data_IF_257372561628
#
_entry.id   IF_257372561628
#
_cell.length_a   1.000
_cell.length_b   1.000
_cell.length_c   1.000
_cell.angle_alpha   90.00
_cell.angle_beta   90.00
_cell.angle_gamma   90.00
#
_symmetry.space_group_name_H-M   'P 1'
#
loop_
_entity.id
_entity.type
_entity.pdbx_description
1 polymer ?
#
# COMPACT_ATOMS: atom_id res chain seq x y z
N UNK A 1 3.78 -0.15 26.41
CA UNK A 1 4.15 1.14 25.82
C UNK A 1 4.73 1.28 24.31
N UNK A 2 4.46 2.03 23.57
CA UNK A 2 3.93 2.04 22.55
C UNK A 2 5.00 2.98 21.28
N UNK A 3 5.54 3.67 22.26
CA UNK A 3 6.97 4.36 21.57
C UNK A 3 8.18 4.45 22.51
N UNK A 4 9.01 4.11 21.90
CA UNK A 4 10.50 4.44 22.20
C UNK A 4 11.18 6.02 21.99
N UNK A 5 12.28 6.05 23.27
CA UNK A 5 13.55 7.03 22.65
C UNK A 5 13.94 6.90 21.34
N UNK A 6 14.10 8.16 21.11
CA UNK A 6 14.65 7.99 19.40
C UNK A 6 14.26 7.57 18.16
N UNK A 7 12.96 6.88 18.39
CA UNK A 7 11.80 6.69 17.61
C UNK A 7 11.48 7.33 16.44
N UNK A 8 11.36 7.12 15.12
CA UNK A 8 10.71 7.96 14.04
C UNK A 8 9.27 7.79 14.28
N UNK A 9 8.26 8.89 14.65
CA UNK A 9 6.97 8.85 14.46
C UNK A 9 6.70 9.39 13.23
N UNK A 10 5.35 9.08 12.65
CA UNK A 10 4.30 9.69 11.40
C UNK A 10 3.47 10.81 12.12
N UNK A 11 3.63 12.30 11.72
CA UNK A 11 2.72 12.74 12.04
C UNK A 11 1.61 13.26 11.18
N UNK A 12 0.05 13.46 11.85
CA UNK A 12 -0.80 13.68 11.07
C UNK A 12 -1.35 15.07 11.67
N UNK A 13 -1.71 15.99 10.99
CA UNK A 13 -2.86 16.91 11.39
C UNK A 13 -4.09 16.92 10.77
N UNK A 14 -4.68 16.62 12.02
CA UNK A 14 -6.71 16.12 11.73
C UNK A 14 -7.36 16.96 12.72
N UNK A 15 -8.17 17.91 12.01
CA UNK A 15 -9.70 18.37 13.03
C UNK A 15 -8.65 19.72 13.63
N UNK A 16 -7.50 20.14 13.73
CA UNK A 16 -6.89 20.98 14.15
C UNK A 16 -5.77 20.33 15.19
N UNK A 17 -5.87 19.15 15.77
CA UNK A 17 -5.12 18.47 16.30
C UNK A 17 -3.72 17.72 15.39
N UNK A 18 -2.60 18.18 15.87
CA UNK A 18 -1.25 17.00 15.84
C UNK A 18 -1.64 15.64 16.65
N UNK A 19 -1.91 14.58 15.47
CA UNK A 19 -1.84 13.04 15.96
C UNK A 19 -0.35 12.28 15.63
N UNK A 20 0.42 12.30 16.91
CA UNK A 20 1.37 11.44 16.58
C UNK A 20 1.18 10.21 16.79
N UNK A 21 1.75 8.78 15.87
CA UNK A 21 1.54 7.59 15.89
C UNK A 21 2.81 6.57 15.48
N UNK A 22 3.54 5.53 16.10
CA UNK A 22 4.43 5.23 15.21
C UNK A 22 4.05 3.97 14.25
N UNK A 23 5.00 3.96 12.99
CA UNK A 23 4.99 3.46 11.80
C UNK A 23 4.01 2.24 11.91
N UNK A 24 4.15 1.67 12.96
CA UNK A 24 3.20 0.52 12.76
C UNK A 24 1.75 0.84 12.81
N UNK A 25 1.64 1.60 13.73
CA UNK A 25 0.00 1.98 14.05
C UNK A 25 -0.42 2.58 12.70
N UNK A 26 0.09 3.41 12.02
CA UNK A 26 -0.22 3.72 10.89
C UNK A 26 -0.17 2.75 10.16
N UNK A 27 0.53 1.70 9.49
CA UNK A 27 0.01 0.93 8.63
C UNK A 27 -1.03 0.02 9.37
N UNK A 28 -1.09 -0.29 10.51
CA UNK A 28 -2.70 -0.81 11.23
C UNK A 28 -3.65 -0.42 10.81
N UNK A 29 -3.56 1.06 10.90
CA UNK A 29 -4.99 2.14 10.85
C UNK A 29 -5.05 2.09 9.33
N UNK A 30 -4.53 2.43 8.06
CA UNK A 30 -4.55 2.23 6.78
C UNK A 30 -4.85 0.87 6.11
N UNK A 31 -4.24 -0.53 6.97
CA UNK A 31 -4.93 -1.78 6.60
C UNK A 31 -6.50 -2.20 6.95
N UNK A 32 -6.72 -1.54 8.28
CA UNK A 32 -8.13 -1.65 8.83
C UNK A 32 -9.31 -0.92 8.03
N UNK A 33 -8.98 0.35 7.49
CA UNK A 33 -9.44 1.22 6.47
C UNK A 33 -9.99 0.16 5.07
N UNK A 34 -8.46 -0.14 4.50
CA UNK A 34 -8.62 -0.87 3.31
C UNK A 34 -9.85 -1.80 3.46
N UNK A 35 -9.44 -2.63 5.04
CA UNK A 35 -10.14 -4.06 4.55
C UNK A 35 -11.38 -4.07 5.19
N UNK A 36 -12.15 -2.62 4.87
CA UNK A 36 -13.70 -2.46 4.96
C UNK A 36 -13.90 -2.40 3.58
N UNK A 37 -13.19 -2.38 2.51
CA UNK A 37 -13.59 -2.63 0.87
C UNK A 37 -13.28 -3.76 0.67
N UNK A 38 -12.59 -5.05 1.30
CA UNK A 38 -11.94 -6.29 0.88
C UNK A 38 -12.62 -7.29 1.28
N UNK A 39 -13.43 -7.81 0.42
CA UNK A 39 -13.94 -8.85 1.08
C UNK A 39 -13.70 -10.41 1.81
N UNK A 40 -14.42 -11.08 2.91
CA UNK A 40 -13.38 -12.62 3.36
C UNK A 40 -13.25 -12.76 3.17
N UNK A 41 -11.97 -14.00 3.13
CA UNK A 41 -11.07 -14.79 2.04
C UNK A 41 -10.23 -14.50 1.05
N UNK A 42 -10.84 -13.04 0.53
CA UNK A 42 -10.02 -13.10 -0.67
C UNK A 42 -8.35 -12.22 -0.28
N UNK A 43 -7.79 -12.38 -1.10
CA UNK A 43 -6.10 -12.25 -0.86
C UNK A 43 -5.77 -10.98 -1.40
N UNK A 44 -6.14 -9.19 -1.41
CA UNK A 44 -6.30 -8.77 -2.10
C UNK A 44 -4.58 -8.23 -2.98
N UNK A 45 -3.85 -8.63 -1.89
CA UNK A 45 -1.69 -8.70 -2.03
C UNK A 45 -1.96 -9.82 -3.55
N UNK A 46 -2.60 -10.79 -3.65
CA UNK A 46 -2.63 -11.69 -4.60
C UNK A 46 -3.24 -11.35 -5.76
N UNK A 47 -3.99 -10.64 -5.89
CA UNK A 47 -5.21 -9.94 -7.22
C UNK A 47 -4.10 -8.88 -7.46
N UNK A 48 -3.58 -7.88 -6.93
CA UNK A 48 -2.56 -6.65 -7.65
C UNK A 48 -1.18 -7.09 -8.01
N UNK A 49 -0.59 -8.82 -7.62
CA UNK A 49 0.85 -9.19 -7.95
C UNK A 49 0.40 -9.58 -9.27
N UNK A 50 -1.17 -10.23 -9.50
CA UNK A 50 -1.49 -10.86 -10.57
C UNK A 50 -1.50 -9.86 -11.96
N UNK A 51 -2.02 -8.55 -11.72
CA UNK A 51 -3.03 -7.30 -12.00
C UNK A 51 -1.30 -6.84 -12.62
N UNK A 52 -0.40 -7.13 -12.35
CA UNK A 52 0.71 -5.87 -12.37
C UNK A 52 1.81 -6.98 -12.99
N UNK A 53 1.82 -8.58 -13.41
CA UNK A 53 2.61 -9.26 -13.90
C UNK A 53 1.89 -9.30 -15.56
N UNK A 54 0.30 -9.36 -15.21
CA UNK A 54 -0.07 -9.42 -16.80
C UNK A 54 0.07 -7.92 -17.44
N UNK A 55 0.02 -6.94 -16.73
CA UNK A 55 0.42 -5.46 -16.79
C UNK A 55 1.81 -5.44 -18.05
N UNK A 56 3.06 -5.87 -17.04
CA UNK A 56 4.10 -6.06 -17.72
C UNK A 56 4.29 -6.84 -18.37
N UNK A 57 3.40 -8.24 -19.03
CA UNK A 57 3.85 -9.07 -19.72
C UNK A 57 3.05 -8.41 -21.00
N UNK A 58 2.32 -8.19 -20.75
CA UNK A 58 1.31 -6.26 -22.22
C UNK A 58 2.47 -5.81 -22.58
N UNK A 59 2.92 -4.84 -21.67
CA UNK A 59 3.91 -4.14 -21.81
C UNK A 59 5.36 -4.76 -22.73
N UNK A 60 5.47 -4.82 -22.61
CA UNK A 60 6.96 -6.19 -23.00
C UNK A 60 6.15 -7.07 -24.61
N UNK A 61 4.98 -7.31 -24.32
CA UNK A 61 4.71 -7.79 -25.78
C UNK A 61 4.41 -6.62 -26.73
N UNK A 62 3.86 -5.35 -26.21
CA UNK A 62 3.48 -4.32 -27.22
C UNK A 62 5.17 -3.67 -27.39
N UNK A 63 6.15 -3.82 -26.65
CA UNK A 63 7.57 -3.21 -27.28
C UNK A 63 8.07 -3.93 -27.87
N UNK A 64 7.86 -5.78 -28.16
CA UNK A 64 8.00 -6.29 -29.23
C UNK A 64 7.89 -5.91 -29.92
N UNK A 65 6.25 -5.54 -30.33
CA UNK A 65 5.64 -5.47 -32.03
C UNK A 65 6.03 -4.39 -32.01
N UNK A 66 6.38 -3.29 -31.27
CA UNK A 66 6.56 -1.53 -31.66
C UNK A 66 7.73 -1.46 -32.23
N UNK A 67 8.70 -2.44 -32.36
CA UNK A 67 9.70 -2.60 -33.62
C UNK A 67 10.30 -1.72 -34.15
N UNK A 68 10.79 -0.73 -33.45
CA UNK A 68 12.00 0.34 -33.64
C UNK A 68 12.64 -0.25 -32.27
N UNK A 69 13.65 -1.00 -32.92
CA UNK A 69 15.08 -1.39 -33.01
C UNK A 69 15.52 -1.29 -34.19
#
# INVERSE_FOLDING_TARGET
>A
MGIAEGQTLVGEVSDGELRLMSRDTAVRKAQALVRKYVPEGVSLVDELIAERRAEAQREETEALADGRK
#
